data_IF_776127522119
#
_entry.id   IF_776127522119
#
_cell.length_a   1.000
_cell.length_b   1.000
_cell.length_c   1.000
_cell.angle_alpha   90.00
_cell.angle_beta   90.00
_cell.angle_gamma   90.00
#
_symmetry.space_group_name_H-M   'P 1'
#
loop_
_entity.id
_entity.type
_entity.pdbx_description
1 polymer ?
#
# COMPACT_ATOMS: atom_id res chain seq x y z
N UNK A 1 -15.23 -16.69 20.94
CA UNK A 1 -15.70 -16.45 19.81
C UNK A 1 -14.84 -15.57 18.58
N UNK A 2 -14.88 -16.30 17.16
CA UNK A 2 -13.78 -15.73 16.70
C UNK A 2 -13.16 -14.51 15.91
N UNK A 3 -12.75 -13.80 16.58
CA UNK A 3 -12.07 -12.63 16.02
C UNK A 3 -11.32 -13.22 14.60
N UNK A 4 -10.75 -14.47 14.87
CA UNK A 4 -9.96 -14.64 13.63
C UNK A 4 -10.76 -14.76 12.35
N UNK A 5 -12.33 -14.66 12.04
CA UNK A 5 -13.14 -14.58 10.85
C UNK A 5 -12.78 -12.89 10.29
N UNK A 6 -13.13 -12.15 11.25
CA UNK A 6 -13.17 -10.27 11.50
C UNK A 6 -11.43 -10.49 10.71
N UNK A 7 -10.52 -10.64 11.75
CA UNK A 7 -9.11 -10.65 11.05
C UNK A 7 -8.57 -11.33 9.64
N UNK A 8 -9.34 -12.47 9.23
CA UNK A 8 -8.96 -13.00 8.00
C UNK A 8 -9.95 -12.21 7.06
N UNK A 9 -11.06 -11.84 7.08
CA UNK A 9 -11.78 -10.76 5.99
C UNK A 9 -10.79 -10.00 5.77
N UNK A 10 -10.33 -9.05 7.17
CA UNK A 10 -10.01 -7.74 6.79
C UNK A 10 -8.83 -7.91 6.23
N UNK A 11 -8.00 -9.03 6.31
CA UNK A 11 -6.59 -9.19 5.46
C UNK A 11 -6.79 -9.62 4.04
N UNK A 12 -8.15 -10.63 3.85
CA UNK A 12 -8.12 -11.00 2.67
C UNK A 12 -8.64 -9.46 2.14
N UNK A 13 -9.51 -8.78 2.34
CA UNK A 13 -9.98 -7.19 1.62
C UNK A 13 -8.47 -6.31 1.55
N UNK A 14 -7.41 -6.59 2.33
CA UNK A 14 -6.33 -5.88 1.74
C UNK A 14 -5.59 -6.24 0.91
N UNK A 15 -5.34 -7.81 0.67
CA UNK A 15 -4.54 -8.67 -0.01
C UNK A 15 -5.72 -8.21 -1.37
N UNK A 16 -6.65 -7.41 -1.84
CA UNK A 16 -7.05 -7.09 -2.77
C UNK A 16 -7.43 -5.44 -3.47
N UNK A 17 -6.69 -4.64 -2.54
CA UNK A 17 -6.06 -3.16 -2.68
C UNK A 17 -4.66 -2.97 -2.43
N UNK A 18 -4.01 -3.95 -1.59
CA UNK A 18 -2.28 -3.71 -1.05
C UNK A 18 -1.40 -4.70 -2.09
N UNK A 19 -0.26 -4.50 -2.07
CA UNK A 19 0.61 -5.03 -2.98
C UNK A 19 2.02 -4.74 -1.66
N UNK A 20 2.36 -5.05 -0.96
CA UNK A 20 4.02 -4.91 -0.50
C UNK A 20 5.00 -5.43 -1.88
N UNK A 21 5.79 -4.37 -2.02
CA UNK A 21 6.69 -3.91 -2.67
C UNK A 21 8.09 -3.85 -2.53
N UNK A 22 8.64 -4.25 -1.04
CA UNK A 22 9.85 -3.99 -0.30
C UNK A 22 10.61 -4.75 -0.92
N UNK A 23 10.27 -6.21 -1.24
CA UNK A 23 11.55 -7.15 -1.66
C UNK A 23 11.89 -7.27 -2.66
N UNK A 24 11.27 -6.09 -3.52
CA UNK A 24 11.81 -6.29 -5.62
C UNK A 24 12.25 -4.81 -5.61
N UNK A 25 12.85 -4.06 -4.61
CA UNK A 25 14.08 -3.00 -5.03
C UNK A 25 14.96 -3.29 -5.51
N UNK A 26 15.44 -2.72 -6.65
CA UNK A 26 16.85 -2.96 -7.24
C UNK A 26 17.79 -1.68 -6.65
N UNK A 27 18.80 -1.71 -6.54
CA UNK A 27 19.85 -0.40 -5.97
C UNK A 27 21.02 -0.84 -6.15
N UNK A 28 21.88 1.08 -6.37
CA UNK A 28 22.99 0.98 -6.44
C UNK A 28 23.58 2.55 -5.68
N UNK A 29 24.64 1.99 -5.22
CA UNK A 29 25.32 2.50 -3.84
C UNK A 29 26.32 3.84 -4.37
N UNK A 30 26.23 4.00 -5.85
CA UNK A 30 26.93 5.28 -6.44
C UNK A 30 26.03 6.59 -6.25
N UNK A 31 26.55 7.52 -5.88
CA UNK A 31 26.04 9.05 -6.15
C UNK A 31 26.54 9.15 -7.69
N UNK A 32 25.96 8.63 -8.40
CA UNK A 32 26.42 8.85 -9.78
C UNK A 32 25.55 10.03 -10.27
N UNK A 33 25.72 10.99 -10.79
CA UNK A 33 24.69 12.36 -10.66
C UNK A 33 24.34 12.21 -12.32
N UNK A 34 23.90 11.24 -12.63
CA UNK A 34 23.21 10.86 -13.81
C UNK A 34 21.76 11.38 -14.01
N UNK A 35 22.05 12.58 -14.59
CA UNK A 35 20.08 13.39 -14.55
C UNK A 35 19.24 12.37 -15.69
N UNK A 36 19.66 11.26 -15.97
CA UNK A 36 19.00 10.27 -16.57
C UNK A 36 18.85 9.14 -16.14
N UNK A 37 19.14 8.56 -14.29
CA UNK A 37 18.55 7.27 -13.78
C UNK A 37 17.16 7.25 -14.03
N UNK A 38 16.61 8.07 -14.25
CA UNK A 38 15.13 8.23 -14.43
C UNK A 38 14.22 7.31 -15.71
N UNK A 39 15.19 7.35 -16.65
CA UNK A 39 14.30 6.91 -17.96
C UNK A 39 15.24 6.09 -18.83
N UNK A 40 16.23 5.56 -18.37
CA UNK A 40 17.47 4.36 -18.72
C UNK A 40 16.72 3.20 -17.74
N UNK A 41 16.29 1.83 -18.66
CA UNK A 41 15.95 0.91 -18.57
C UNK A 41 17.20 -0.34 -18.07
N UNK A 42 18.43 0.83 -17.94
CA UNK A 42 19.29 0.14 -17.01
C UNK A 42 19.24 0.04 -16.04
N UNK A 43 18.67 0.60 -15.05
CA UNK A 43 18.69 0.68 -13.99
C UNK A 43 17.77 -0.43 -13.00
N UNK A 44 16.97 -1.83 -14.52
CA UNK A 44 16.70 -2.73 -14.38
C UNK A 44 17.67 -4.12 -14.14
N UNK A 45 19.04 -3.90 -14.23
CA UNK A 45 20.14 -4.24 -14.29
C UNK A 45 21.05 -4.53 -13.17
N UNK A 46 20.14 -3.59 -12.35
CA UNK A 46 20.60 -3.29 -10.87
C UNK A 46 20.57 -4.60 -10.11
N UNK A 47 21.43 -5.27 -9.01
CA UNK A 47 21.12 -6.09 -8.42
C UNK A 47 19.77 -5.61 -7.41
N UNK A 48 19.25 -6.93 -6.22
CA UNK A 48 18.28 -7.06 -5.68
C UNK A 48 18.70 -6.34 -4.43
N UNK A 49 17.99 -5.30 -3.78
CA UNK A 49 18.29 -4.53 -2.35
C UNK A 49 18.03 -5.88 -1.23
N UNK A 50 18.74 -6.67 -0.40
CA UNK A 50 18.97 -7.22 0.72
C UNK A 50 17.64 -6.43 1.80
N UNK A 51 17.16 -7.18 2.32
CA UNK A 51 16.07 -7.12 3.63
C UNK A 51 17.09 -7.24 4.57
N UNK A 52 16.95 -6.09 6.12
CA UNK A 52 17.28 -6.70 7.24
C UNK A 52 16.20 -7.85 8.27
N UNK A 53 16.65 -8.10 8.88
CA UNK A 53 15.78 -8.99 10.17
C UNK A 53 14.30 -7.91 10.29
N UNK A 54 14.20 -6.42 9.89
CA UNK A 54 13.29 -6.11 10.46
C UNK A 54 12.13 -6.07 8.92
N UNK A 55 13.11 -6.26 7.65
CA UNK A 55 12.28 -6.00 6.62
C UNK A 55 12.71 -4.83 5.90
N UNK A 56 14.01 -3.98 6.21
CA UNK A 56 13.71 -3.25 5.76
C UNK A 56 15.51 -2.94 4.62
N UNK A 57 15.55 -2.29 3.97
CA UNK A 57 16.80 -1.68 3.02
C UNK A 57 17.38 -0.65 3.47
N UNK A 58 18.71 -0.96 4.12
CA UNK A 58 19.29 -0.38 4.90
C UNK A 58 20.59 0.39 4.11
N UNK A 59 20.93 1.37 4.71
CA UNK A 59 22.09 2.44 4.44
C UNK A 59 23.03 2.84 5.30
N UNK A 60 24.08 2.45 5.04
CA UNK A 60 24.95 2.98 6.02
C UNK A 60 25.31 4.57 6.85
N UNK A 61 25.44 4.87 7.98
CA UNK A 61 25.23 6.21 8.69
C UNK A 61 26.22 7.24 7.77
N UNK A 62 26.21 8.41 7.64
CA UNK A 62 27.76 9.29 7.42
C UNK A 62 27.18 10.25 5.91
N UNK A 63 26.04 9.91 5.47
CA UNK A 63 25.51 11.09 4.42
C UNK A 63 25.51 10.19 3.87
N UNK A 64 25.79 8.60 2.93
CA UNK A 64 25.44 7.76 2.03
C UNK A 64 24.44 7.98 1.28
N UNK A 65 24.87 8.03 0.14
CA UNK A 65 23.40 7.68 -1.30
C UNK A 65 23.41 6.30 -1.27
N UNK A 66 21.88 6.08 -1.24
CA UNK A 66 21.36 4.67 -1.97
C UNK A 66 20.96 5.53 -2.82
N UNK A 67 20.76 4.56 -4.25
CA UNK A 67 19.12 4.25 -5.18
C UNK A 67 18.68 3.38 -5.27
N UNK A 68 17.42 3.34 -5.08
CA UNK A 68 16.27 2.14 -5.32
C UNK A 68 15.68 2.74 -6.58
N UNK A 69 15.64 1.38 -7.72
CA UNK A 69 14.96 1.73 -8.87
C UNK A 69 13.71 -0.15 -8.40
N UNK A 70 12.58 0.02 -9.03
CA UNK A 70 11.72 -0.77 -9.19
C UNK A 70 10.56 -0.60 -10.34
N UNK A 71 10.32 -1.58 -11.34
CA UNK A 71 9.57 -1.09 -12.06
C UNK A 71 7.99 -2.05 -12.08
N UNK A 72 6.77 -1.52 -12.08
CA UNK A 72 5.73 -1.95 -11.54
C UNK A 72 4.63 -2.35 -13.03
N UNK A 73 4.55 -3.61 -13.33
CA UNK A 73 3.43 -3.57 -14.23
C UNK A 73 2.14 -3.81 -13.60
N UNK A 74 0.87 -3.62 -13.87
CA UNK A 74 -0.40 -3.07 -13.86
C UNK A 74 -0.77 -4.65 -13.94
N UNK A 75 -1.37 -5.56 -12.78
CA UNK A 75 -1.71 -6.50 -13.30
C UNK A 75 -3.31 -6.90 -13.73
N UNK A 76 -4.05 -7.68 -13.67
CA UNK A 76 -5.57 -7.65 -14.08
C UNK A 76 -6.52 -7.31 -13.05
N UNK A 77 -5.89 -8.03 -12.22
CA UNK A 77 -6.44 -8.53 -10.47
C UNK A 77 -5.68 -8.46 -9.17
N UNK A 78 -6.14 -8.34 -8.36
CA UNK A 78 -5.55 -8.46 -7.17
C UNK A 78 -6.75 -9.19 -6.43
N UNK A 79 -6.09 -10.54 -6.23
CA UNK A 79 -6.94 -11.56 -5.63
C UNK A 79 -8.65 -12.17 -6.10
N UNK A 80 -8.47 -12.15 -7.26
CA UNK A 80 -10.19 -11.55 -8.39
C UNK A 80 -10.69 -10.57 -8.50
N UNK A 81 -10.41 -9.61 -7.75
CA UNK A 81 -10.51 -8.01 -7.75
C UNK A 81 -10.03 -7.21 -8.73
N UNK A 82 -11.05 -7.02 -10.06
CA UNK A 82 -10.20 -5.97 -10.95
C UNK A 82 -9.92 -4.56 -10.35
N UNK A 83 -8.61 -4.30 -11.07
CA UNK A 83 -7.94 -3.15 -10.51
C UNK A 83 -8.50 -1.99 -11.62
N UNK A 84 -9.05 -2.10 -12.82
CA UNK A 84 -9.24 -1.15 -13.86
C UNK A 84 -10.08 -0.12 -13.18
N UNK A 85 -9.65 1.00 -13.85
CA UNK A 85 -10.16 2.37 -13.43
C UNK A 85 -10.07 2.71 -12.27
N UNK A 86 -9.23 1.97 -11.24
CA UNK A 86 -8.83 2.14 -9.68
C UNK A 86 -7.44 3.36 -9.85
N UNK A 87 -6.85 4.44 -8.58
CA UNK A 87 -5.77 5.12 -8.71
C UNK A 87 -5.02 3.99 -8.08
N UNK A 88 -3.72 4.05 -8.59
CA UNK A 88 -2.61 3.52 -7.87
C UNK A 88 -1.63 4.73 -7.39
N UNK A 89 -1.13 4.37 -5.60
CA UNK A 89 -0.64 5.44 -4.92
C UNK A 89 0.34 4.15 -4.58
N UNK A 90 1.92 4.88 -4.27
CA UNK A 90 2.87 4.52 -3.59
C UNK A 90 2.95 4.67 -2.06
N UNK A 91 2.58 4.07 -1.13
CA UNK A 91 2.99 4.33 0.09
C UNK A 91 4.07 3.66 0.42
N UNK A 92 5.11 4.78 1.20
CA UNK A 92 6.61 4.89 1.50
C UNK A 92 6.59 5.18 2.59
N UNK A 93 7.59 4.40 3.56
CA UNK A 93 8.29 4.99 4.87
C UNK A 93 9.53 5.39 5.06
N UNK A 94 10.40 6.16 5.23
CA UNK A 94 11.93 6.15 5.41
C UNK A 94 12.13 6.77 6.74
N UNK A 95 13.60 6.69 6.78
CA UNK A 95 14.74 6.96 7.42
C UNK A 95 15.84 7.48 7.00
N UNK A 96 15.73 8.72 6.38
CA UNK A 96 16.98 9.82 5.39
C UNK A 96 16.71 11.32 5.57
N UNK A 97 18.14 11.11 5.21
CA UNK A 97 18.11 13.06 5.94
C UNK A 97 17.54 13.97 4.32
N UNK A 98 17.89 13.18 3.07
CA UNK A 98 17.52 13.89 2.04
C UNK A 98 16.97 12.45 1.12
N UNK A 99 15.54 12.80 0.53
CA UNK A 99 14.86 11.81 -0.10
C UNK A 99 14.09 12.35 -1.28
N UNK A 100 14.33 11.62 -2.62
CA UNK A 100 13.49 11.87 -3.43
C UNK A 100 13.19 11.27 -4.45
N UNK A 101 11.93 11.35 -5.01
CA UNK A 101 11.15 10.81 -5.76
C UNK A 101 10.93 10.62 -7.43
N UNK A 102 11.41 9.74 -7.65
CA UNK A 102 11.19 9.66 -9.17
C UNK A 102 10.11 8.73 -9.81
N UNK A 103 9.61 9.59 -10.81
CA UNK A 103 8.01 8.32 -11.49
C UNK A 103 8.26 9.06 -13.05
N UNK A 104 8.63 7.54 -13.90
CA UNK A 104 8.93 7.80 -15.04
C UNK A 104 10.08 8.80 -15.38
N UNK A 105 11.15 9.30 -14.29
CA UNK A 105 12.16 9.62 -14.42
C UNK A 105 11.72 11.27 -14.43
N UNK A 106 10.51 11.52 -14.07
CA UNK A 106 10.41 13.04 -13.51
C UNK A 106 10.64 12.90 -11.57
N UNK A 107 10.74 13.96 -11.18
CA UNK A 107 11.07 14.32 -9.63
C UNK A 107 9.65 14.91 -9.63
N UNK A 108 8.98 13.92 -8.72
CA UNK A 108 7.41 13.78 -8.23
C UNK A 108 7.23 14.78 -6.80
N UNK A 109 8.15 14.70 -5.69
CA UNK A 109 8.59 14.66 -4.70
C UNK A 109 9.85 14.48 -4.15
N UNK A 110 9.86 15.60 -2.76
CA UNK A 110 11.13 15.42 -1.98
C UNK A 110 10.70 15.27 -0.77
N UNK A 111 11.69 14.65 0.35
CA UNK A 111 10.93 15.37 1.92
C UNK A 111 12.89 14.84 2.34
N UNK A 112 12.16 14.58 4.05
CA UNK A 112 13.68 14.29 5.17
C UNK A 112 13.14 13.33 5.84
N UNK A 113 14.07 13.90 7.36
CA UNK A 113 13.55 13.06 8.45
C UNK A 113 12.23 13.70 9.24
N UNK A 114 11.53 14.52 8.47
CA UNK A 114 10.29 15.30 9.33
C UNK A 114 9.34 14.80 8.21
N UNK A 115 9.33 14.64 7.21
CA UNK A 115 8.24 14.31 6.16
C UNK A 115 8.81 12.09 6.20
N UNK A 116 8.88 11.91 6.96
CA UNK A 116 9.48 10.33 7.03
C UNK A 116 7.86 9.19 6.46
N UNK A 117 7.13 9.68 5.79
CA UNK A 117 6.21 8.77 5.48
C UNK A 117 5.36 9.91 4.36
N UNK A 118 4.89 8.60 3.51
CA UNK A 118 4.25 9.75 2.13
C UNK A 118 3.62 8.56 1.36
N UNK A 119 2.61 9.15 0.43
CA UNK A 119 1.82 8.45 -0.36
C UNK A 119 1.73 9.56 -1.75
N UNK A 120 2.65 8.49 -2.98
CA UNK A 120 2.77 9.33 -4.13
C UNK A 120 1.45 8.76 -4.99
N UNK A 121 1.10 9.71 -5.98
CA UNK A 121 -0.25 8.90 -6.76
C UNK A 121 0.68 8.43 -7.90
N UNK A 122 0.72 7.83 -8.30
CA UNK A 122 1.54 6.67 -9.45
C UNK A 122 0.92 7.11 -10.74
N UNK A 123 -0.31 6.58 -11.46
CA UNK A 123 -1.53 6.80 -11.73
C UNK A 123 -3.04 6.61 -10.96
N UNK A 124 -3.77 8.09 -11.62
CA UNK A 124 -5.12 8.25 -11.61
C UNK A 124 -5.71 7.19 -12.01
N UNK A 125 -5.91 6.29 -13.24
CA UNK A 125 -6.63 5.07 -13.62
C UNK A 125 -6.10 4.45 -14.54
N UNK A 126 -5.85 3.07 -13.12
CA UNK A 126 -5.13 2.06 -13.73
C UNK A 126 -5.07 1.40 -14.91
N UNK A 127 -4.40 0.74 -16.22
CA UNK A 127 -4.81 0.25 -17.21
C UNK A 127 -3.49 -1.59 -17.29
N UNK A 128 -3.89 -2.67 -17.40
CA UNK A 128 -3.80 -3.96 -16.99
C UNK A 128 -2.34 -3.87 -18.26
N UNK A 129 -1.36 -4.20 -17.84
CA UNK A 129 -0.76 -4.37 -18.64
C UNK A 129 0.68 -2.86 -18.35
N UNK A 130 -0.30 -1.59 -17.89
CA UNK A 130 0.67 -0.15 -18.20
C UNK A 130 1.68 -0.57 -17.11
N UNK A 131 2.74 -0.39 -17.68
CA UNK A 131 4.18 -0.23 -17.14
C UNK A 131 4.73 1.47 -16.01
N UNK A 132 5.23 1.62 -14.69
CA UNK A 132 5.36 2.72 -14.48
C UNK A 132 7.05 2.42 -13.59
N UNK A 133 8.08 3.27 -13.95
CA UNK A 133 9.41 2.88 -13.49
C UNK A 133 9.38 3.86 -12.39
N UNK A 134 9.62 3.92 -10.64
CA UNK A 134 9.99 4.01 -9.40
C UNK A 134 11.26 4.46 -9.27
N UNK A 135 11.68 5.55 -9.49
CA UNK A 135 13.94 5.45 -8.70
C UNK A 135 13.13 6.40 -7.40
N UNK A 136 13.98 6.25 -6.29
CA UNK A 136 13.91 6.25 -5.50
C UNK A 136 15.54 7.17 -5.09
N UNK A 137 15.87 7.91 -4.34
CA UNK A 137 17.77 8.62 -4.02
C UNK A 137 17.58 9.00 -2.47
N UNK A 138 17.84 8.32 -1.37
CA UNK A 138 17.95 8.25 -0.24
C UNK A 138 19.27 9.06 0.35
N UNK A 139 19.36 10.07 0.99
CA UNK A 139 20.80 10.03 1.73
C UNK A 139 20.67 9.51 3.24
N UNK A 140 21.77 8.69 3.97
CA UNK A 140 21.40 8.52 5.33
C UNK A 140 21.73 9.89 6.08
N UNK A 141 21.34 9.72 7.60
CA UNK A 141 21.43 10.36 8.21
C UNK A 141 23.27 10.34 8.70
N UNK A 142 23.77 11.63 9.12
CA UNK A 142 25.22 11.84 9.23
C UNK A 142 25.44 10.65 10.40
N UNK A 143 24.92 10.55 11.47
CA UNK A 143 25.02 9.38 12.35
C UNK A 143 24.07 8.72 12.84
N UNK A 144 23.70 8.15 11.75
CA UNK A 144 22.60 7.33 12.30
C UNK A 144 22.66 6.48 10.47
N UNK A 145 22.17 5.28 10.83
CA UNK A 145 21.85 4.48 9.42
C UNK A 145 20.61 4.94 9.15
N UNK A 146 20.69 4.92 7.76
CA UNK A 146 19.43 5.21 6.62
C UNK A 146 18.59 4.09 6.72
N UNK A 147 17.15 3.92 6.09
CA UNK A 147 16.39 3.10 5.47
C UNK A 147 15.26 3.28 4.60
N UNK A 148 14.97 2.60 4.14
CA UNK A 148 13.33 2.68 3.44
C UNK A 148 12.81 1.26 4.06
N UNK A 149 11.78 1.57 5.26
CA UNK A 149 11.43 0.92 6.03
C UNK A 149 10.14 0.16 5.38
N UNK A 150 9.52 0.86 4.65
CA UNK A 150 8.27 0.63 3.88
C UNK A 150 7.84 0.97 2.45
N UNK A 151 7.47 -0.04 1.68
CA UNK A 151 7.02 0.03 0.16
C UNK A 151 5.65 -0.55 -0.15
N UNK A 152 4.67 -0.31 -0.29
CA UNK A 152 3.48 -0.79 -0.80
C UNK A 152 2.71 -0.04 -1.74
N UNK A 153 2.20 -0.58 -2.85
CA UNK A 153 1.06 -0.30 -3.27
C UNK A 153 -0.22 -0.31 -3.24
N UNK A 154 -0.87 0.57 -3.19
CA UNK A 154 -2.33 0.64 -2.87
C UNK A 154 -2.91 1.50 -4.15
N UNK A 155 -4.15 0.11 -4.63
CA UNK A 155 -4.75 0.10 -5.82
C UNK A 155 -6.37 1.18 -4.40
N UNK A 156 -6.91 2.08 -5.33
CA UNK A 156 -8.30 2.71 -4.61
C UNK A 156 -9.26 3.53 -5.30
N UNK A 157 -10.30 3.52 -4.93
CA UNK A 157 -11.17 4.22 -5.53
C UNK A 157 -10.87 5.58 -5.58
N UNK A 158 -10.90 6.59 -6.72
CA UNK A 158 -11.05 7.97 -6.70
C UNK A 158 -12.65 8.39 -6.45
N UNK A 159 -13.64 8.04 -6.67
CA UNK A 159 -15.23 7.73 -6.24
C UNK A 159 -15.39 7.59 -5.35
N UNK A 160 -16.02 8.63 -4.64
CA UNK A 160 -16.67 8.30 -2.98
C UNK A 160 -18.58 7.43 -3.39
N UNK A 161 -18.55 7.13 -4.54
CA UNK A 161 -19.49 5.91 -4.53
C UNK A 161 -19.25 4.71 -4.84
N UNK A 162 -18.08 4.58 -4.98
CA UNK A 162 -17.30 2.91 -5.26
C UNK A 162 -16.74 2.88 -4.14
N UNK A 163 -17.40 1.66 -3.34
CA UNK A 163 -16.23 1.06 -1.95
C UNK A 163 -14.91 0.13 -2.11
N UNK A 164 -13.67 0.46 -2.45
CA UNK A 164 -13.05 -0.45 -2.70
C UNK A 164 -12.79 -1.07 -1.13
N UNK A 165 -11.90 -2.48 -1.17
CA UNK A 165 -11.78 -3.09 -0.37
C UNK A 165 -10.79 -2.96 0.56
N UNK A 166 -9.87 -1.63 0.30
CA UNK A 166 -8.97 -1.14 1.05
C UNK A 166 -9.68 -0.43 2.07
N UNK A 167 -10.02 0.53 1.64
CA UNK A 167 -11.29 1.42 2.07
C UNK A 167 -12.23 0.08 3.62
N UNK A 168 -12.51 -0.57 3.32
CA UNK A 168 -13.57 -1.20 3.77
C UNK A 168 -12.43 -1.61 5.19
N UNK A 169 -11.94 -2.62 4.90
CA UNK A 169 -10.30 -3.08 5.46
C UNK A 169 -10.36 -2.24 6.67
N UNK A 170 -9.88 -1.23 6.46
CA UNK A 170 -9.96 -0.09 7.28
C UNK A 170 -10.76 0.43 7.81
N UNK A 171 -11.85 0.11 7.93
CA UNK A 171 -12.96 0.68 8.27
C UNK A 171 -13.21 -0.33 9.56
N UNK A 172 -13.01 -1.66 9.10
CA UNK A 172 -13.39 -2.61 9.52
C UNK A 172 -12.19 -2.89 11.11
N UNK A 173 -11.18 -2.51 10.72
CA UNK A 173 -9.78 -2.47 11.08
C UNK A 173 -10.04 -1.45 12.47
N UNK A 174 -10.05 -0.73 12.47
CA UNK A 174 -10.86 0.49 13.32
C UNK A 174 -11.96 0.11 14.21
N UNK A 175 -12.95 -0.63 13.69
CA UNK A 175 -14.26 -1.11 14.31
C UNK A 175 -13.86 -2.06 15.24
N UNK A 176 -13.03 -3.13 15.07
CA UNK A 176 -12.20 -4.23 15.52
C UNK A 176 -12.05 -3.92 16.89
N UNK A 177 -11.11 -3.09 16.71
CA UNK A 177 -10.39 -2.71 17.62
C UNK A 177 -10.85 -2.33 18.61
N UNK A 178 -12.04 -0.89 18.33
CA UNK A 178 -12.69 -0.35 19.07
C UNK A 178 -13.99 -1.50 19.90
N UNK A 179 -14.39 -2.03 19.31
CA UNK A 179 -15.11 -3.14 19.85
C UNK A 179 -14.92 -4.08 20.70
N UNK A 180 -13.23 -5.05 20.43
CA UNK A 180 -12.73 -5.54 21.31
C UNK A 180 -12.38 -4.89 22.80
N UNK A 181 -12.01 -2.90 23.09
CA UNK A 181 -11.86 -2.32 24.01
C UNK A 181 -13.21 -2.31 24.50
N UNK A 182 -14.40 -1.49 23.98
CA UNK A 182 -15.52 -0.59 24.29
C UNK A 182 -16.81 -0.96 24.12
N UNK A 183 -17.12 -2.47 23.77
CA UNK A 183 -18.28 -3.44 23.20
C UNK A 183 -17.80 -4.60 22.94
N UNK A 184 -17.21 -5.22 23.65
CA UNK A 184 -16.75 -6.96 23.35
C UNK A 184 -18.50 -8.02 22.43
N UNK A 185 -19.18 -7.72 23.47
CA UNK A 185 -20.61 -8.17 23.14
C UNK A 185 -20.93 -7.67 21.65
N UNK A 186 -20.89 -6.40 20.99
CA UNK A 186 -20.89 -6.30 19.86
C UNK A 186 -20.13 -7.24 18.70
N UNK A 187 -18.92 -8.15 19.20
CA UNK A 187 -18.10 -8.58 18.10
C UNK A 187 -19.11 -9.64 17.56
N UNK A 188 -19.92 -10.59 18.02
CA UNK A 188 -20.47 -11.40 17.45
C UNK A 188 -21.31 -10.76 16.24
N UNK A 189 -21.86 -9.79 16.53
CA UNK A 189 -22.87 -9.25 15.33
C UNK A 189 -22.00 -8.91 14.18
N UNK A 190 -20.88 -8.40 14.78
CA UNK A 190 -19.92 -7.89 13.74
C UNK A 190 -19.15 -9.33 12.75
N UNK A 191 -19.30 -9.95 13.58
CA UNK A 191 -18.71 -11.44 13.11
C UNK A 191 -19.52 -12.16 11.83
N UNK A 192 -21.10 -11.87 12.11
CA UNK A 192 -22.07 -12.05 11.69
C UNK A 192 -22.31 -11.27 10.06
N UNK A 193 -22.17 -10.27 10.49
CA UNK A 193 -21.98 -9.39 9.15
C UNK A 193 -20.78 -9.42 8.43
N UNK A 194 -19.54 -9.82 8.40
CA UNK A 194 -18.30 -10.44 7.97
C UNK A 194 -18.93 -11.38 6.98
N UNK A 195 -19.73 -12.38 7.55
CA UNK A 195 -20.00 -13.50 6.80
C UNK A 195 -20.82 -13.31 5.18
N UNK A 196 -21.74 -11.97 5.29
CA UNK A 196 -21.85 -11.41 4.36
C UNK A 196 -21.44 -10.78 2.92
N UNK A 197 -19.89 -10.89 3.39
CA UNK A 197 -19.16 -10.55 2.05
C UNK A 197 -19.27 -11.83 0.80
N UNK A 198 -19.95 -11.53 -0.16
CA UNK A 198 -19.78 -12.47 -1.50
C UNK A 198 -18.26 -12.26 -1.86
N UNK A 199 -17.94 -13.21 -1.43
CA UNK A 199 -16.58 -13.35 -2.12
C UNK A 199 -16.67 -14.30 -3.64
N UNK A 200 -17.77 -14.90 -3.41
CA UNK A 200 -17.79 -15.72 -4.31
C UNK A 200 -18.66 -14.99 -5.90
N UNK A 201 -18.66 -13.11 -5.44
CA UNK A 201 -19.11 -12.87 -7.02
C UNK A 201 -17.71 -12.31 -7.85
N UNK A 202 -16.21 -12.42 -7.19
CA UNK A 202 -14.99 -12.34 -7.87
C UNK A 202 -15.36 -13.04 -9.08
N UNK A 203 -14.92 -12.95 -10.29
CA UNK A 203 -14.00 -11.07 -10.72
C UNK A 203 -15.43 -10.24 -10.96
N UNK A 204 -16.27 -10.32 -10.23
CA UNK A 204 -17.34 -9.38 -10.80
C UNK A 204 -17.04 -8.24 -9.77
N UNK A 205 -16.46 -7.36 -9.85
CA UNK A 205 -16.46 -6.00 -9.06
C UNK A 205 -17.25 -5.70 -8.69
N UNK A 206 -18.21 -5.06 -9.58
CA UNK A 206 -19.44 -4.77 -8.88
C UNK A 206 -20.57 -5.08 -8.36
N UNK A 207 -20.64 -6.78 -8.21
CA UNK A 207 -21.52 -7.47 -7.47
C UNK A 207 -20.59 -7.66 -6.18
N UNK A 208 -19.57 -7.54 -5.98
CA UNK A 208 -18.67 -7.52 -4.99
C UNK A 208 -18.70 -6.37 -4.35
N UNK A 209 -18.40 -5.35 -4.78
CA UNK A 209 -19.31 -4.14 -3.99
C UNK A 209 -20.38 -3.84 -3.81
N UNK A 210 -21.05 -4.75 -3.98
CA UNK A 210 -22.42 -4.23 -3.60
C UNK A 210 -22.92 -5.24 -1.96
N UNK A 211 -21.60 -6.40 -1.95
CA UNK A 211 -21.65 -6.91 -0.71
C UNK A 211 -20.91 -6.54 0.36
N UNK A 212 -19.72 -5.38 -0.01
CA UNK A 212 -19.18 -4.42 0.75
C UNK A 212 -20.47 -3.41 0.57
N UNK A 213 -21.12 -3.01 0.50
CA UNK A 213 -22.12 -2.03 0.96
C UNK A 213 -23.26 -2.45 1.58
N UNK A 214 -23.65 -3.62 1.19
CA UNK A 214 -24.25 -4.26 2.69
C UNK A 214 -23.98 -4.93 3.88
N UNK A 215 -22.62 -5.36 3.90
CA UNK A 215 -21.95 -5.32 5.19
C UNK A 215 -21.54 -3.80 5.68
N UNK A 216 -21.71 -2.61 5.30
CA UNK A 216 -21.34 -1.72 5.94
C UNK A 216 -22.48 -0.97 6.54
N UNK A 217 -23.99 -0.77 5.52
CA UNK A 217 -25.40 -1.07 6.09
C UNK A 217 -25.48 -1.16 7.55
N UNK A 218 -25.27 -2.97 7.48
CA UNK A 218 -25.72 -3.91 8.94
C UNK A 218 -24.29 -3.31 9.58
N UNK A 219 -23.41 -3.06 9.86
CA UNK A 219 -22.33 -2.64 11.07
C UNK A 219 -23.03 -1.40 11.07
N UNK A 220 -23.19 0.12 10.11
CA UNK A 220 -23.84 0.94 11.09
C UNK A 220 -25.10 1.16 11.29
N UNK A 221 -26.03 0.04 11.57
CA UNK A 221 -26.77 -0.47 12.37
C UNK A 221 -26.52 -0.88 13.81
N UNK A 222 -24.92 -1.72 13.85
CA UNK A 222 -24.92 -1.85 15.41
C UNK A 222 -24.14 -0.72 16.08
N UNK A 223 -23.99 0.24 15.04
CA UNK A 223 -23.57 2.09 16.02
C UNK A 223 -24.88 2.62 16.43
N UNK A 224 -26.14 2.29 15.96
CA UNK A 224 -27.13 3.58 16.25
C UNK A 224 -28.52 2.95 16.92
N UNK A 225 -27.62 1.70 17.97
CA UNK A 225 -28.88 0.97 18.61
C UNK A 225 -28.72 1.50 20.10
N UNK A 226 -27.86 2.89 20.35
CA UNK A 226 -27.34 3.17 21.63
C UNK A 226 -28.46 4.35 22.29
N UNK A 227 -29.78 4.39 21.60
CA UNK A 227 -30.90 4.69 22.32
C UNK A 227 -31.80 4.42 23.01
#
# INVERSE_FOLDING_TARGET
>A
MDSSLISEAIERLNQMARLNVQISWRYCSSDTPDANIGISTQILNWPIAQLNVKGHITIPAGGQVLWLAQQFIIPEDLHGYPLTDLALRLGLTWWAKDVKIFVNGSLVQSGDLLDASTRVLLIPSVKTGEEIIVALRLVSPDNDQGALMRSHLVYESTSDDRLDPGFVADELTILQRYLETEAPEKLDSMTLAVTLINWAALPDGQFFEQSLAILRQNLANLSSNET
#
